data_IF_128005522195
#
_entry.id   IF_128005522195
#
_cell.length_a   1.000
_cell.length_b   1.000
_cell.length_c   1.000
_cell.angle_alpha   90.00
_cell.angle_beta   90.00
_cell.angle_gamma   90.00
#
_symmetry.space_group_name_H-M   'P 1'
#
loop_
_entity.id
_entity.type
_entity.pdbx_description
1 polymer ?
#
# COMPACT_ATOMS: atom_id res chain seq x y z
N UNK A 1 -13.74 21.23 -22.35
CA UNK A 1 -12.94 20.21 -22.77
C UNK A 1 -11.84 19.79 -21.96
N UNK A 2 -11.00 20.68 -21.37
CA UNK A 2 -10.23 20.78 -20.15
C UNK A 2 -10.69 19.56 -19.03
N UNK A 3 -12.10 19.60 -18.53
CA UNK A 3 -11.96 18.81 -17.39
C UNK A 3 -12.32 17.13 -17.68
N UNK A 4 -12.60 16.63 -18.89
CA UNK A 4 -12.47 15.62 -19.23
C UNK A 4 -11.55 14.83 -19.32
N UNK A 5 -9.94 15.45 -19.56
CA UNK A 5 -8.85 15.27 -19.22
C UNK A 5 -8.65 14.99 -17.82
N UNK A 6 -8.86 15.44 -16.62
CA UNK A 6 -8.95 15.20 -15.58
C UNK A 6 -9.73 14.52 -14.99
N UNK A 7 -10.40 13.74 -15.13
CA UNK A 7 -11.87 13.10 -15.26
C UNK A 7 -10.77 11.67 -14.11
N UNK A 8 -11.20 11.19 -13.44
CA UNK A 8 -10.21 10.06 -12.59
C UNK A 8 -10.35 8.82 -13.89
N UNK A 9 -10.77 8.43 -14.66
CA UNK A 9 -11.45 7.49 -15.29
C UNK A 9 -9.67 7.87 -16.13
N UNK A 10 -10.00 8.69 -16.89
CA UNK A 10 -9.04 9.26 -17.92
C UNK A 10 -7.54 9.32 -17.37
N UNK A 11 -7.66 10.22 -16.50
CA UNK A 11 -6.07 10.33 -15.36
C UNK A 11 -5.41 8.85 -15.60
N UNK A 12 -6.28 7.95 -14.88
CA UNK A 12 -6.00 6.00 -14.48
C UNK A 12 -5.49 5.80 -15.73
N UNK A 13 -5.75 6.09 -16.50
CA UNK A 13 -5.62 5.31 -18.06
C UNK A 13 -4.34 5.93 -18.26
N UNK A 14 -4.40 7.03 -18.41
CA UNK A 14 -3.20 7.81 -18.58
C UNK A 14 -1.92 7.33 -18.11
N UNK A 15 -2.11 7.40 -16.71
CA UNK A 15 -0.50 7.23 -15.76
C UNK A 15 -0.64 5.91 -15.98
N UNK A 16 -1.44 4.28 -16.06
CA UNK A 16 -1.21 3.37 -16.91
C UNK A 16 -0.13 3.15 -17.87
N UNK A 17 -0.88 4.20 -18.92
CA UNK A 17 0.00 4.33 -20.73
C UNK A 17 1.38 4.47 -20.31
N UNK A 18 1.22 5.66 -19.35
CA UNK A 18 2.96 6.38 -18.90
C UNK A 18 3.52 5.04 -18.31
N UNK A 19 3.11 4.32 -17.55
CA UNK A 19 3.80 3.56 -16.87
C UNK A 19 4.48 2.17 -17.86
N UNK A 20 3.61 1.72 -18.82
CA UNK A 20 3.83 0.73 -19.93
C UNK A 20 4.97 1.58 -20.56
N UNK A 21 4.58 2.51 -21.29
CA UNK A 21 6.35 3.24 -21.78
C UNK A 21 7.22 3.17 -20.93
N UNK A 22 7.09 3.67 -19.89
CA UNK A 22 8.30 3.65 -18.83
C UNK A 22 9.32 2.15 -18.80
N UNK A 23 8.42 1.18 -18.91
CA UNK A 23 8.98 0.39 -18.45
C UNK A 23 9.10 -0.53 -19.92
N UNK A 24 8.52 -0.41 -21.41
CA UNK A 24 9.28 -0.41 -22.16
C UNK A 24 10.58 0.00 -22.82
N UNK A 25 10.72 1.15 -22.50
CA UNK A 25 11.80 2.07 -22.74
C UNK A 25 12.95 1.56 -22.02
N UNK A 26 12.65 1.36 -20.58
CA UNK A 26 13.28 -0.08 -19.39
C UNK A 26 14.20 -0.84 -20.50
N UNK A 27 13.01 -1.65 -20.90
CA UNK A 27 13.32 -2.84 -21.38
C UNK A 27 14.42 -2.88 -22.50
N UNK A 28 13.90 -1.97 -23.17
CA UNK A 28 14.12 -1.83 -24.66
C UNK A 28 16.29 -1.00 -24.52
N UNK A 29 16.66 -0.42 -23.28
CA UNK A 29 17.63 -0.40 -22.72
C UNK A 29 18.15 -1.32 -21.95
N UNK A 30 18.06 -2.20 -21.60
CA UNK A 30 18.48 -3.54 -20.85
C UNK A 30 19.15 -4.07 -22.05
N UNK A 31 20.54 -4.61 -21.33
CA UNK A 31 21.29 -5.47 -22.50
C UNK A 31 20.91 -6.84 -22.75
N UNK A 32 21.26 -7.93 -23.06
CA UNK A 32 21.28 -9.25 -23.74
C UNK A 32 21.20 -9.91 -22.45
N UNK A 33 19.49 -10.68 -22.61
CA UNK A 33 19.58 -11.16 -21.15
C UNK A 33 20.22 -12.93 -21.79
N UNK A 34 21.09 -12.97 -20.39
CA UNK A 34 21.76 -14.53 -20.53
C UNK A 34 20.95 -15.16 -19.12
N UNK A 35 19.91 -15.79 -19.59
CA UNK A 35 19.35 -16.61 -18.52
C UNK A 35 20.11 -17.63 -17.39
N UNK A 36 19.40 -17.98 -16.62
CA UNK A 36 20.21 -18.85 -15.84
C UNK A 36 19.25 -19.13 -14.44
N UNK A 37 19.16 -20.67 -14.22
CA UNK A 37 18.22 -21.27 -12.71
C UNK A 37 18.79 -19.98 -11.20
N UNK A 38 20.51 -19.87 -11.99
CA UNK A 38 21.07 -19.47 -10.56
C UNK A 38 20.04 -17.65 -10.47
N UNK A 39 20.16 -16.85 -11.70
CA UNK A 39 19.33 -15.14 -11.55
C UNK A 39 17.84 -15.27 -11.45
N UNK A 40 17.78 -16.50 -11.05
CA UNK A 40 15.99 -15.97 -11.36
C UNK A 40 16.06 -17.09 -9.78
N UNK A 41 16.58 -17.22 -8.74
CA UNK A 41 16.78 -17.76 -7.37
C UNK A 41 16.74 -16.81 -6.57
N UNK A 42 16.08 -17.18 -5.39
CA UNK A 42 16.03 -16.22 -3.97
C UNK A 42 17.61 -15.79 -3.75
N UNK A 43 17.95 -14.56 -3.53
CA UNK A 43 19.07 -13.91 -3.17
C UNK A 43 19.47 -14.54 -2.19
N UNK A 44 20.32 -15.46 -1.37
CA UNK A 44 20.48 -16.11 0.21
C UNK A 44 22.05 -16.08 0.46
N UNK A 45 22.49 -14.94 -0.44
CA UNK A 45 24.24 -14.44 -0.09
C UNK A 45 24.84 -15.64 -0.36
N UNK A 46 24.65 -16.76 -1.17
CA UNK A 46 25.69 -17.99 -1.52
C UNK A 46 24.77 -19.15 -1.02
N UNK A 47 23.76 -19.07 0.29
CA UNK A 47 23.23 -20.24 0.43
C UNK A 47 22.22 -20.69 -0.20
N UNK A 48 22.08 -21.80 0.15
CA UNK A 48 20.60 -22.65 -0.44
C UNK A 48 19.22 -22.08 0.23
N UNK A 49 18.46 -21.21 -0.59
CA UNK A 49 17.40 -20.35 -0.36
C UNK A 49 16.52 -21.47 0.59
N UNK A 50 15.86 -20.70 1.90
CA UNK A 50 15.00 -21.04 2.48
C UNK A 50 14.22 -22.01 1.76
N UNK A 51 13.36 -23.16 2.05
CA UNK A 51 12.44 -23.97 0.97
C UNK A 51 10.87 -23.48 1.91
N UNK A 52 11.10 -23.06 2.81
CA UNK A 52 9.51 -22.69 3.75
C UNK A 52 9.79 -20.94 3.60
N UNK A 53 9.15 -20.44 3.48
CA UNK A 53 8.43 -18.89 3.77
C UNK A 53 8.81 -19.19 5.56
N UNK A 54 9.63 -18.03 5.85
CA UNK A 54 9.71 -17.54 7.19
C UNK A 54 8.42 -16.58 7.40
N UNK A 55 7.66 -17.19 8.05
CA UNK A 55 6.52 -16.01 8.46
C UNK A 55 6.61 -15.70 9.99
N UNK A 56 7.74 -14.66 10.15
CA UNK A 56 8.00 -14.31 11.30
C UNK A 56 6.77 -13.85 12.19
N UNK A 57 6.42 -14.03 13.25
CA UNK A 57 5.16 -13.76 14.09
C UNK A 57 4.21 -12.56 13.50
N UNK A 58 3.49 -12.00 12.86
CA UNK A 58 2.81 -11.33 12.39
C UNK A 58 1.85 -10.52 12.97
N UNK A 59 1.73 -11.09 14.70
CA UNK A 59 1.14 -10.36 15.30
C UNK A 59 1.61 -8.80 15.79
N UNK A 60 2.66 -8.74 16.28
CA UNK A 60 2.67 -6.97 16.27
C UNK A 60 2.56 -6.65 15.33
N UNK A 61 3.01 -6.65 14.02
CA UNK A 61 3.03 -6.05 12.70
C UNK A 61 0.90 -6.00 12.62
N UNK A 62 0.26 -6.88 12.68
CA UNK A 62 -1.20 -6.87 12.41
C UNK A 62 -1.55 -5.67 13.42
N UNK A 63 -1.57 -5.41 14.85
CA UNK A 63 -1.76 -4.50 15.50
C UNK A 63 -1.06 -2.85 15.02
N UNK A 64 0.00 -2.93 14.48
CA UNK A 64 0.18 -1.50 14.26
C UNK A 64 -0.46 -1.28 12.78
N UNK A 65 -0.43 -2.06 11.87
CA UNK A 65 -1.52 -2.03 10.53
C UNK A 65 -2.94 -2.05 11.10
N UNK A 66 -3.72 -2.53 11.34
CA UNK A 66 -4.68 -2.07 12.13
C UNK A 66 -5.11 -0.71 12.71
N UNK A 67 -4.28 -0.51 13.73
CA UNK A 67 -4.20 0.87 14.11
C UNK A 67 -4.27 2.32 13.32
N UNK A 68 -3.03 2.26 12.44
CA UNK A 68 -2.74 2.91 11.43
C UNK A 68 -4.42 2.70 10.24
N UNK A 69 -4.85 2.05 10.16
CA UNK A 69 -6.79 1.92 9.34
C UNK A 69 -7.32 2.42 10.25
N UNK A 70 -7.50 2.67 11.54
CA UNK A 70 -8.05 3.01 12.30
C UNK A 70 -8.35 4.60 12.45
N UNK A 71 -7.13 4.92 12.82
CA UNK A 71 -6.26 6.04 12.57
C UNK A 71 -6.74 7.00 11.01
N UNK A 72 -6.56 6.12 9.86
CA UNK A 72 -6.70 6.96 8.82
C UNK A 72 -8.26 7.06 8.42
N UNK A 73 -9.47 6.23 9.18
CA UNK A 73 -10.36 6.67 9.32
C UNK A 73 -10.59 7.42 10.16
N UNK A 74 -10.47 7.81 11.26
CA UNK A 74 -10.19 9.39 12.00
C UNK A 74 -10.48 10.48 11.33
N UNK A 75 -9.04 10.56 10.77
CA UNK A 75 -9.02 11.40 9.74
C UNK A 75 -9.49 12.20 8.70
N UNK A 76 -9.60 11.14 7.82
CA UNK A 76 -11.00 10.65 7.04
C UNK A 76 -12.49 11.44 7.35
N UNK A 77 -12.91 11.15 8.43
CA UNK A 77 -13.75 11.81 9.60
C UNK A 77 -13.38 13.30 9.62
N UNK A 78 -13.00 13.43 10.09
CA UNK A 78 -12.34 14.71 10.48
C UNK A 78 -12.24 15.60 9.32
N UNK A 79 -11.40 15.45 8.60
CA UNK A 79 -10.77 15.90 7.02
C UNK A 79 -12.45 16.28 6.51
N UNK A 80 -13.04 15.03 6.21
CA UNK A 80 -14.29 15.74 5.37
C UNK A 80 -15.38 15.76 6.08
N UNK A 81 -16.03 15.61 7.82
CA UNK A 81 -16.74 16.04 7.90
C UNK A 81 -17.28 17.68 8.15
N UNK A 82 -18.42 17.81 8.44
CA UNK A 82 -18.41 19.00 9.10
C UNK A 82 -18.78 19.10 11.09
N UNK A 83 -18.77 20.42 11.50
CA UNK A 83 -18.93 20.34 12.61
C UNK A 83 -20.21 20.15 13.67
N UNK A 84 -20.35 18.76 14.10
CA UNK A 84 -21.29 18.55 14.28
C UNK A 84 -21.38 17.38 15.47
N UNK A 85 -22.32 17.16 15.95
CA UNK A 85 -22.11 16.23 17.40
C UNK A 85 -22.38 14.35 16.67
N UNK A 86 -22.54 14.03 15.67
CA UNK A 86 -22.34 13.03 14.92
C UNK A 86 -21.29 12.62 14.65
N UNK A 87 -20.55 13.28 13.96
CA UNK A 87 -18.95 13.82 13.71
C UNK A 87 -18.34 13.64 15.00
N UNK A 88 -18.71 14.42 16.32
CA UNK A 88 -18.26 14.23 17.32
C UNK A 88 -17.98 12.27 18.05
N UNK A 89 -19.66 11.69 17.74
CA UNK A 89 -19.56 11.13 18.56
C UNK A 89 -18.71 9.64 17.27
N UNK A 90 -18.65 9.90 16.08
CA UNK A 90 -17.59 8.99 15.34
C UNK A 90 -16.48 9.25 15.99
N UNK A 91 -15.65 9.92 16.05
CA UNK A 91 -14.20 10.65 16.62
C UNK A 91 -14.13 10.26 17.81
N UNK A 92 -15.10 10.02 18.68
CA UNK A 92 -15.31 9.59 19.56
C UNK A 92 -14.96 7.87 19.95
N UNK A 93 -15.75 7.67 19.14
CA UNK A 93 -15.92 5.91 19.04
C UNK A 93 -14.63 5.66 18.68
N UNK A 94 -14.20 6.00 17.52
CA UNK A 94 -12.69 5.47 16.57
C UNK A 94 -11.94 6.05 17.64
N UNK A 95 -11.76 7.11 18.73
CA UNK A 95 -10.52 7.14 19.96
C UNK A 95 -10.46 5.93 20.69
N UNK A 96 -11.97 5.16 20.91
CA UNK A 96 -12.22 4.11 22.11
C UNK A 96 -11.60 2.89 21.30
N UNK A 97 -11.86 2.88 20.35
CA UNK A 97 -11.48 1.42 19.62
C UNK A 97 -9.91 1.76 19.59
N UNK A 98 -8.71 2.74 19.42
CA UNK A 98 -7.68 3.06 19.44
C UNK A 98 -7.03 2.36 20.36
N UNK A 99 -8.12 2.95 21.80
CA UNK A 99 -7.56 2.59 22.84
C UNK A 99 -7.54 0.82 23.07
N UNK A 100 -8.89 0.44 23.19
CA UNK A 100 -8.65 -0.92 22.88
C UNK A 100 -7.71 -1.79 22.88
N UNK A 101 -7.42 -1.29 20.90
CA UNK A 101 -6.35 -1.89 20.36
C UNK A 101 -5.05 -1.73 20.79
N UNK A 102 -4.43 -0.53 21.46
CA UNK A 102 -3.29 -0.42 22.23
C UNK A 102 -3.11 -1.30 23.71
N UNK A 103 -4.24 -1.53 24.37
CA UNK A 103 -4.72 -1.89 25.28
C UNK A 103 -4.77 -3.46 25.56
N UNK A 104 -5.22 -3.66 24.59
CA UNK A 104 -5.59 -5.52 24.93
C UNK A 104 -4.53 -6.64 24.07
#
# INVERSE_FOLDING_TARGET
MSEVLFSPPIVFVTYVLFAIVLYGFGRSLAGPASPSPMKSSTYASGEAPPTKVAVPGYRPFFVMALFFAILHLGVLVLGSGQLSLMTGAYLGGLFIVLLVLILG
#
